data_IF_971407525076
#
_entry.id   IF_971407525076
#
_cell.length_a   1.000
_cell.length_b   1.000
_cell.length_c   1.000
_cell.angle_alpha   90.00
_cell.angle_beta   90.00
_cell.angle_gamma   90.00
#
_symmetry.space_group_name_H-M   'P 1'
#
loop_
_entity.id
_entity.type
_entity.pdbx_description
1 polymer ?
#
# COMPACT_ATOMS: atom_id res chain seq x y z
N UNK A 1 -8.07 3.28 0.63
CA UNK A 1 -8.23 2.20 -0.55
C UNK A 1 -9.48 2.80 -0.66
N UNK A 2 -10.58 1.49 -0.15
CA UNK A 2 -11.93 1.52 -0.36
C UNK A 2 -12.47 3.24 -0.57
N UNK A 3 -12.06 4.08 -0.19
CA UNK A 3 -12.66 5.38 -0.38
C UNK A 3 -11.88 6.11 -1.76
N UNK A 4 -10.85 5.72 -2.38
CA UNK A 4 -10.37 6.25 -3.39
C UNK A 4 -10.97 5.61 -4.30
N UNK A 5 -10.79 3.68 -4.10
CA UNK A 5 -11.53 3.05 -5.22
C UNK A 5 -13.12 3.54 -5.67
N UNK A 6 -13.74 3.96 -4.93
CA UNK A 6 -15.26 4.18 -5.03
C UNK A 6 -15.81 5.50 -5.66
N UNK A 7 -14.36 6.34 -5.65
CA UNK A 7 -14.32 7.35 -6.14
C UNK A 7 -13.42 7.66 -7.42
N UNK A 8 -12.46 6.72 -7.59
CA UNK A 8 -11.85 7.08 -8.96
C UNK A 8 -12.78 6.85 -10.32
N UNK A 9 -12.66 7.24 -11.76
CA UNK A 9 -13.00 7.78 -12.69
C UNK A 9 -12.76 6.55 -13.69
N UNK A 10 -10.79 6.23 -13.43
CA UNK A 10 -10.37 5.76 -14.04
C UNK A 10 -10.31 4.28 -13.62
N UNK A 11 -10.81 2.81 -14.80
CA UNK A 11 -11.14 1.57 -14.06
C UNK A 11 -10.05 0.27 -13.93
N UNK A 12 -8.53 1.30 -14.43
CA UNK A 12 -7.28 0.87 -13.86
C UNK A 12 -7.20 1.23 -12.98
N UNK A 13 -6.93 2.56 -12.54
CA UNK A 13 -7.08 3.02 -11.17
C UNK A 13 -7.32 2.47 -9.84
N UNK A 14 -8.71 2.21 -10.07
CA UNK A 14 -9.84 1.64 -9.38
C UNK A 14 -9.52 0.10 -9.11
N UNK A 15 -9.43 0.06 -10.39
CA UNK A 15 -8.63 -2.08 -10.04
C UNK A 15 -7.39 -1.98 -8.73
N UNK A 16 -7.06 -1.15 -9.20
CA UNK A 16 -5.48 -1.05 -8.46
C UNK A 16 -5.80 -0.60 -7.03
N UNK A 17 -6.59 0.22 -6.93
CA UNK A 17 -6.98 0.39 -5.02
C UNK A 17 -7.91 -0.73 -4.56
N UNK A 18 -8.30 -1.24 -5.40
CA UNK A 18 -9.68 -2.53 -4.91
C UNK A 18 -7.84 -3.61 -4.43
N UNK A 19 -6.74 -4.22 -5.23
CA UNK A 19 -5.89 -4.76 -5.04
C UNK A 19 -5.10 -4.54 -4.08
N UNK A 20 -5.07 -3.45 -3.83
CA UNK A 20 -4.20 -2.89 -2.32
C UNK A 20 -4.79 -3.15 -1.20
N UNK A 21 -6.29 -3.12 -1.61
CA UNK A 21 -7.36 -2.93 -0.43
C UNK A 21 -7.18 -4.57 0.39
N UNK A 22 -7.12 -5.35 -0.51
CA UNK A 22 -6.62 -7.20 -0.39
C UNK A 22 -5.64 -7.27 0.44
N UNK A 23 -5.17 -6.50 -0.36
CA UNK A 23 -3.47 -6.75 0.14
C UNK A 23 -3.25 -6.00 1.64
N UNK A 24 -3.31 -5.30 1.48
CA UNK A 24 -3.69 -4.72 3.35
C UNK A 24 -4.26 -5.49 4.20
N UNK A 25 -5.47 -5.87 4.04
CA UNK A 25 -6.30 -6.77 4.85
C UNK A 25 -5.39 -8.15 5.10
N UNK A 26 -5.09 -8.75 4.37
CA UNK A 26 -4.22 -9.68 4.26
C UNK A 26 -2.81 -10.13 5.19
N UNK A 27 -1.85 -8.39 5.02
CA UNK A 27 -0.70 -8.13 5.78
C UNK A 27 -1.66 -8.19 7.33
N UNK A 28 -2.22 -7.17 7.92
CA UNK A 28 -3.20 -6.90 8.99
C UNK A 28 -3.85 -8.43 9.49
N UNK A 29 -4.28 -9.30 8.86
CA UNK A 29 -5.30 -10.22 9.37
C UNK A 29 -3.78 -11.57 9.88
N UNK A 30 -2.63 -11.42 9.00
CA UNK A 30 -1.20 -11.99 9.31
C UNK A 30 -0.33 -11.82 11.04
N UNK A 31 -0.54 -10.14 10.71
CA UNK A 31 -0.22 -9.55 12.01
C UNK A 31 -1.01 -9.74 13.11
N UNK A 32 -2.04 -9.23 12.79
CA UNK A 32 -2.78 -9.52 14.32
C UNK A 32 -2.77 -11.28 14.78
N UNK A 33 -2.45 -12.07 13.81
CA UNK A 33 -2.27 -13.39 14.56
C UNK A 33 -1.33 -13.48 14.84
N UNK A 34 -0.15 -13.03 14.62
CA UNK A 34 0.92 -12.75 15.15
C UNK A 34 1.03 -12.33 16.74
N UNK A 35 0.25 -11.09 17.16
CA UNK A 35 -0.17 -10.69 18.26
C UNK A 35 -0.72 -11.57 19.48
N UNK A 36 -1.92 -12.36 18.47
CA UNK A 36 -2.63 -12.85 19.58
C UNK A 36 -2.05 -13.91 20.00
N UNK A 37 -1.20 -14.91 18.87
CA UNK A 37 -0.44 -16.15 19.10
C UNK A 37 0.77 -15.84 20.69
N UNK A 38 1.07 -14.45 20.61
CA UNK A 38 1.73 -14.13 21.97
C UNK A 38 1.55 -13.35 22.87
N UNK A 39 -0.16 -13.41 23.18
CA UNK A 39 -0.88 -13.21 24.18
C UNK A 39 -1.13 -11.36 23.30
N UNK A 40 -0.78 -10.70 22.98
CA UNK A 40 -1.08 -9.54 22.60
C UNK A 40 -2.13 -9.09 22.02
N UNK A 41 -3.25 -7.90 22.63
CA UNK A 41 -4.18 -7.38 22.03
C UNK A 41 -4.25 -7.05 20.91
N UNK A 42 -4.31 -7.38 19.49
CA UNK A 42 -3.93 -6.13 18.59
C UNK A 42 -4.56 -5.19 18.51
N UNK A 43 -4.29 -4.01 17.94
CA UNK A 43 -4.66 -2.09 18.07
C UNK A 43 -6.12 -2.50 17.39
N UNK A 44 -6.90 -1.48 18.01
CA UNK A 44 -8.19 -1.59 17.38
C UNK A 44 -8.19 -0.82 15.67
N UNK A 45 -8.89 -0.95 14.65
CA UNK A 45 -8.72 -0.79 13.54
C UNK A 45 -9.28 0.95 13.72
N UNK A 46 -8.88 2.15 13.15
CA UNK A 46 -9.09 3.57 13.21
C UNK A 46 -10.12 3.54 12.80
N UNK A 47 -10.97 4.45 13.66
CA UNK A 47 -12.59 4.83 12.98
C UNK A 47 -12.47 5.49 12.12
N UNK A 48 -13.44 4.93 11.27
CA UNK A 48 -13.46 5.55 10.02
C UNK A 48 -14.35 4.95 8.83
N UNK A 49 -15.42 5.11 8.91
CA UNK A 49 -16.18 4.63 7.79
C UNK A 49 -16.20 5.21 6.57
N UNK A 50 -15.59 4.66 5.58
CA UNK A 50 -16.19 5.47 4.05
C UNK A 50 -17.40 5.84 3.60
N UNK A 51 -17.93 7.29 3.33
CA UNK A 51 -19.18 7.48 3.11
C UNK A 51 -19.74 7.35 2.06
N UNK A 52 -21.20 7.67 1.58
CA UNK A 52 -21.99 6.84 0.23
C UNK A 52 -21.22 8.02 -0.62
N UNK A 53 -20.79 8.59 -0.28
CA UNK A 53 -20.47 9.95 -1.56
C UNK A 53 -19.37 9.14 -2.76
N UNK A 54 -19.89 9.34 -3.72
CA UNK A 54 -19.14 8.85 -4.78
C UNK A 54 -17.93 9.69 -6.39
N UNK A 55 -18.17 11.09 -5.54
CA UNK A 55 -17.67 12.38 -5.85
C UNK A 55 -16.45 12.57 -5.15
N UNK A 56 -15.89 12.18 -6.83
CA UNK A 56 -13.76 12.21 -6.32
C UNK A 56 -13.97 13.49 -5.69
N UNK A 57 -13.03 13.48 -4.71
CA UNK A 57 -12.69 14.82 -3.65
C UNK A 57 -11.14 15.19 -4.53
N UNK A 58 -10.63 14.29 -5.41
CA UNK A 58 -9.46 14.59 -5.76
C UNK A 58 -9.03 13.95 -7.22
N UNK A 59 -8.09 14.66 -7.80
CA UNK A 59 -8.10 13.68 -9.34
C UNK A 59 -7.41 12.32 -9.27
N UNK A 60 -7.83 11.42 -10.13
CA UNK A 60 -7.00 10.26 -10.25
C UNK A 60 -5.49 10.36 -10.20
N UNK A 61 -5.04 11.00 -10.96
CA UNK A 61 -3.70 11.25 -10.83
C UNK A 61 -3.18 11.81 -9.17
N UNK A 62 -3.65 12.33 -8.95
CA UNK A 62 -3.18 12.71 -6.92
C UNK A 62 -3.90 11.26 -6.44
N UNK A 63 -4.39 11.10 -6.23
CA UNK A 63 -5.04 9.81 -5.61
C UNK A 63 -4.02 8.86 -6.08
N UNK A 64 -3.79 7.63 -7.09
CA UNK A 64 -2.80 7.37 -7.50
C UNK A 64 -1.06 7.56 -6.63
N UNK A 65 -0.95 8.74 -6.78
CA UNK A 65 0.45 9.08 -6.73
C UNK A 65 0.48 8.89 -5.25
N UNK A 66 -0.40 9.31 -4.36
CA UNK A 66 -0.29 9.23 -2.64
C UNK A 66 -0.50 7.82 -2.46
N UNK A 67 -0.87 7.05 -3.31
CA UNK A 67 -1.13 5.87 -2.52
C UNK A 67 0.06 4.74 -3.18
N UNK A 68 0.84 5.25 -4.56
CA UNK A 68 2.21 4.84 -4.48
C UNK A 68 3.17 5.51 -3.68
N UNK A 69 3.02 6.91 -3.59
CA UNK A 69 4.23 7.18 -2.23
C UNK A 69 3.83 6.73 -1.11
N UNK A 70 2.53 6.18 -0.48
CA UNK A 70 2.27 5.27 0.75
C UNK A 70 3.09 3.89 0.93
N UNK A 71 2.94 3.77 -0.61
CA UNK A 71 3.31 1.99 -0.55
C UNK A 71 4.87 1.92 -0.84
N UNK A 72 6.09 3.07 -1.15
CA UNK A 72 7.15 3.02 -1.50
C UNK A 72 7.23 2.94 0.26
N UNK A 73 6.79 3.98 0.94
CA UNK A 73 6.89 3.94 2.74
C UNK A 73 7.00 2.80 3.31
N UNK A 74 5.40 1.69 3.07
CA UNK A 74 5.39 0.77 3.65
C UNK A 74 6.77 -0.23 3.48
N UNK A 75 7.36 -0.36 1.91
CA UNK A 75 8.84 -1.25 1.66
C UNK A 75 9.56 -0.83 2.37
N UNK A 76 10.23 0.59 2.73
CA UNK A 76 10.89 1.49 3.21
C UNK A 76 10.87 0.68 4.93
N UNK A 77 9.54 0.88 5.29
CA UNK A 77 9.22 0.42 6.70
C UNK A 77 9.20 -0.94 6.85
N UNK A 78 9.23 -1.94 5.81
CA UNK A 78 9.42 -3.63 6.26
C UNK A 78 11.04 -3.35 6.10
N UNK A 79 11.75 -3.10 5.28
CA UNK A 79 13.25 -2.97 5.49
C UNK A 79 13.81 -2.41 6.66
N UNK A 80 13.28 -1.38 7.57
CA UNK A 80 13.91 -1.16 8.78
C UNK A 80 13.57 -1.85 9.82
N UNK A 81 12.36 -2.66 9.66
CA UNK A 81 11.87 -3.71 10.60
C UNK A 81 12.25 -4.75 10.63
N UNK A 82 12.95 -5.19 9.55
CA UNK A 82 13.94 -6.17 9.22
C UNK A 82 15.18 -6.32 9.88
N UNK A 83 16.01 -4.76 10.09
CA UNK A 83 16.98 -4.75 10.65
C UNK A 83 17.03 -5.11 12.42
N UNK A 84 15.45 -4.38 12.98
CA UNK A 84 15.15 -4.32 14.57
C UNK A 84 14.95 -5.66 14.88
N UNK A 85 14.18 -6.93 14.03
CA UNK A 85 14.14 -7.90 14.56
C UNK A 85 14.88 -8.70 14.70
N UNK A 86 15.00 -9.54 16.04
CA UNK A 86 15.38 -10.91 16.41
C UNK A 86 14.47 -12.19 16.25
N UNK A 87 13.62 -12.21 16.04
CA UNK A 87 12.45 -13.17 15.55
C UNK A 87 12.98 -13.94 13.83
N UNK A 88 13.55 -14.89 13.78
CA UNK A 88 13.81 -15.29 12.44
C UNK A 88 11.84 -15.96 11.69
N UNK A 89 11.17 -16.37 13.00
CA UNK A 89 9.86 -16.17 12.07
C UNK A 89 9.22 -15.09 11.63
N UNK A 90 9.22 -14.51 12.15
CA UNK A 90 9.21 -12.35 11.69
C UNK A 90 9.92 -12.22 10.46
N UNK A 91 11.20 -12.01 10.38
CA UNK A 91 11.94 -11.90 9.78
C UNK A 91 11.14 -12.97 8.22
N UNK A 92 11.11 -13.73 8.21
CA UNK A 92 10.52 -14.46 6.87
C UNK A 92 9.52 -14.31 6.94
N UNK A 93 8.34 -13.70 7.34
CA UNK A 93 6.87 -13.15 7.27
C UNK A 93 7.12 -11.68 6.99
N UNK A 94 8.15 -10.78 7.15
CA UNK A 94 8.66 -9.64 6.51
C UNK A 94 8.85 -9.49 5.29
N UNK A 95 9.51 -10.38 4.94
CA UNK A 95 10.70 -10.89 3.58
C UNK A 95 9.43 -11.09 2.72
N UNK A 96 8.18 -11.82 2.70
CA UNK A 96 7.13 -12.39 2.32
C UNK A 96 5.97 -11.14 2.14
N UNK A 97 5.98 -10.62 3.31
CA UNK A 97 5.41 -9.23 2.46
C UNK A 97 6.08 -8.01 2.21
N UNK A 98 6.92 -8.04 2.31
CA UNK A 98 7.85 -6.95 1.45
C UNK A 98 7.87 -7.29 -0.23
N UNK A 99 7.80 -8.41 -0.23
CA UNK A 99 7.61 -8.92 -1.63
C UNK A 99 6.51 -8.40 -2.36
N UNK A 100 5.44 -8.85 -1.73
CA UNK A 100 4.53 -8.23 -2.11
C UNK A 100 3.87 -6.90 -2.37
N UNK A 101 4.03 -6.26 -1.20
CA UNK A 101 4.12 -4.66 -1.33
C UNK A 101 5.06 -4.01 -2.36
N UNK A 102 6.24 -4.56 -2.72
CA UNK A 102 7.43 -4.47 -3.58
C UNK A 102 6.93 -4.50 -5.06
N UNK A 103 5.79 -5.46 -5.46
CA UNK A 103 5.28 -5.82 -6.86
C UNK A 103 3.74 -5.05 -6.86
N UNK A 104 3.33 -4.90 -5.68
CA UNK A 104 2.00 -3.74 -6.01
C UNK A 104 2.76 -2.50 -5.69
N UNK A 105 3.55 -1.72 -5.30
CA UNK A 105 4.17 -0.66 -5.64
C UNK A 105 4.57 -0.15 -7.08
N UNK A 106 5.22 -1.37 -7.21
CA UNK A 106 5.93 -1.13 -8.75
C UNK A 106 4.73 -1.25 -9.89
N UNK A 107 3.71 -2.04 -9.64
CA UNK A 107 2.69 -1.94 -10.60
C UNK A 107 1.53 -0.39 -10.57
N UNK A 108 1.96 0.12 -9.39
CA UNK A 108 1.20 1.82 -9.40
C UNK A 108 2.15 2.71 -9.98
N UNK A 109 3.73 1.97 -10.09
CA UNK A 109 4.53 3.00 -10.68
C UNK A 109 4.39 2.80 -12.45
N UNK A 110 4.07 1.74 -12.72
CA UNK A 110 3.46 1.26 -14.06
C UNK A 110 2.51 1.73 -14.57
N UNK A 111 1.79 2.70 -13.61
CA UNK A 111 0.51 2.58 -13.88
C UNK A 111 0.42 3.90 -14.00
N UNK A 112 1.05 4.69 -13.29
CA UNK A 112 1.57 6.08 -13.38
C UNK A 112 2.27 6.77 -14.76
N UNK A 113 3.37 5.46 -14.82
CA UNK A 113 3.98 6.12 -16.35
C UNK A 113 3.01 5.45 -17.43
N UNK A 114 2.37 4.91 -17.51
CA UNK A 114 1.65 4.43 -18.99
C UNK A 114 0.71 5.67 -19.03
N UNK A 115 0.23 6.00 -17.93
CA UNK A 115 -0.88 7.25 -18.00
C UNK A 115 0.12 8.61 -18.31
N UNK A 116 1.29 8.77 -18.11
CA UNK A 116 2.08 10.02 -18.49
C UNK A 116 2.07 11.01 -16.58
N UNK A 117 1.65 10.31 -15.71
CA UNK A 117 1.54 10.74 -14.44
C UNK A 117 2.71 11.36 -14.00
N UNK A 118 3.90 10.47 -13.96
CA UNK A 118 5.41 10.72 -13.28
C UNK A 118 6.15 11.55 -13.86
N UNK A 119 6.81 12.36 -13.19
CA UNK A 119 7.21 13.70 -13.56
C UNK A 119 8.79 12.64 -13.79
N UNK A 120 9.38 13.15 -14.95
CA UNK A 120 10.96 12.29 -15.24
C UNK A 120 11.67 13.14 -14.26
N UNK A 121 12.96 12.55 -13.45
CA UNK A 121 13.74 13.48 -13.01
C UNK A 121 14.86 13.60 -13.84
N UNK A 122 15.63 14.98 -13.31
CA UNK A 122 16.68 15.76 -13.90
C UNK A 122 17.43 14.32 -14.24
N UNK A 123 17.90 14.67 -15.60
CA UNK A 123 19.26 13.48 -16.07
C UNK A 123 20.10 14.41 -15.84
N UNK A 124 20.96 13.65 -15.08
CA UNK A 124 22.58 14.16 -15.44
C UNK A 124 23.28 13.55 -17.04
N UNK A 125 22.97 15.38 -18.28
CA UNK A 125 24.22 15.29 -18.98
C UNK A 125 25.50 14.68 -18.86
N UNK A 126 25.74 13.27 -18.96
CA UNK A 126 27.17 12.93 -18.61
C UNK A 126 28.26 12.67 -19.96
#
# INVERSE_FOLDING_TARGET
MKGFAQCAKDKDVQKYFSKGLELSKEIILENEGILIESNIQPPSTPGGTVTSSTIAPFSDRLMLFCNYLLGSFSLGGQGFSATFLWRNDLITKIGVQAKDIFEYTREGAALLMSKGWIEEPPKMDL
#
